data_IF_910362962213
#
_entry.id   IF_910362962213
#
_cell.length_a   1.000
_cell.length_b   1.000
_cell.length_c   1.000
_cell.angle_alpha   90.00
_cell.angle_beta   90.00
_cell.angle_gamma   90.00
#
_symmetry.space_group_name_H-M   'P 1'
#
loop_
_entity.id
_entity.type
_entity.pdbx_description
1 polymer ?
#
# COMPACT_ATOMS: atom_id res chain seq x y z
N UNK A 1 -5.94 5.30 -7.64
CA UNK A 1 -5.25 6.77 -8.56
C UNK A 1 -4.45 6.69 -7.17
N UNK A 2 -3.17 7.30 -7.83
CA UNK A 2 -1.80 7.33 -6.71
C UNK A 2 -1.21 8.93 -7.53
N UNK A 3 -0.48 9.60 -6.74
CA UNK A 3 -0.40 10.40 -6.85
C UNK A 3 -0.92 12.21 -6.34
N UNK A 4 -0.98 13.35 -6.94
CA UNK A 4 -0.27 13.88 -7.81
C UNK A 4 1.45 13.15 -7.64
N UNK A 5 2.40 13.44 -7.78
CA UNK A 5 3.83 13.41 -7.73
C UNK A 5 4.23 14.00 -8.90
N UNK A 6 5.05 15.64 -8.61
CA UNK A 6 5.28 16.55 -9.79
C UNK A 6 4.40 16.44 -10.72
N UNK A 7 3.46 16.60 -10.86
CA UNK A 7 2.49 16.27 -11.65
C UNK A 7 2.37 15.33 -12.76
N UNK A 8 2.75 14.47 -11.72
CA UNK A 8 2.63 12.82 -12.32
C UNK A 8 1.35 12.16 -11.77
N UNK A 9 0.70 10.97 -12.46
CA UNK A 9 -0.37 10.45 -11.97
C UNK A 9 -0.31 8.85 -11.96
N UNK A 10 -0.53 7.94 -11.28
CA UNK A 10 -0.64 6.80 -11.73
C UNK A 10 -1.93 6.27 -11.62
N UNK A 11 -2.79 5.07 -12.72
CA UNK A 11 -3.50 4.89 -12.78
C UNK A 11 -3.54 3.31 -12.60
N UNK A 12 -3.73 2.47 -12.00
CA UNK A 12 -4.19 1.38 -11.34
C UNK A 12 -4.86 0.61 -11.05
N UNK A 13 -4.92 -0.78 -11.75
CA UNK A 13 -6.06 -1.80 -10.91
C UNK A 13 -5.36 -2.67 -10.27
N UNK A 14 -4.13 -2.67 -9.97
CA UNK A 14 -3.44 -3.22 -9.24
C UNK A 14 -2.22 -4.30 -10.22
N UNK A 15 -3.04 -4.82 -11.32
CA UNK A 15 -1.88 -5.53 -11.89
C UNK A 15 -1.30 -4.68 -13.15
N UNK A 16 -2.18 -3.93 -14.06
CA UNK A 16 -1.68 -2.83 -15.03
C UNK A 16 -1.76 -1.20 -14.21
N UNK A 17 -0.01 -0.84 -14.41
CA UNK A 17 0.28 0.14 -13.82
C UNK A 17 0.23 1.51 -15.35
N UNK A 18 -0.03 2.31 -15.18
CA UNK A 18 -0.08 3.37 -16.01
C UNK A 18 0.68 5.04 -15.22
N UNK A 19 2.05 4.95 -15.63
CA UNK A 19 1.91 6.31 -15.59
C UNK A 19 1.18 7.27 -16.57
N UNK A 20 0.99 8.52 -16.36
CA UNK A 20 0.66 9.75 -16.96
C UNK A 20 0.69 10.56 -16.42
N UNK A 21 1.15 11.49 -17.31
CA UNK A 21 1.64 13.49 -17.23
C UNK A 21 0.05 13.62 -18.20
N UNK A 22 -1.40 14.34 -17.43
CA UNK A 22 -2.25 14.65 -17.65
C UNK A 22 -2.24 16.17 -18.45
N UNK A 23 -0.94 16.63 -17.92
CA UNK A 23 -0.37 18.07 -18.87
C UNK A 23 -0.06 18.12 -20.10
N UNK A 24 1.00 17.00 -20.80
CA UNK A 24 1.37 16.57 -21.48
C UNK A 24 0.38 15.59 -22.40
N UNK A 25 -0.96 15.32 -21.92
CA UNK A 25 -1.41 14.08 -22.18
C UNK A 25 -0.45 12.97 -22.81
N UNK A 26 0.55 12.33 -22.44
CA UNK A 26 0.88 11.83 -22.13
C UNK A 26 1.29 10.79 -21.23
N UNK A 27 1.35 9.35 -21.23
CA UNK A 27 0.96 7.71 -20.70
C UNK A 27 2.48 7.10 -21.29
N UNK A 28 2.61 6.17 -20.10
CA UNK A 28 3.80 4.91 -20.39
C UNK A 28 3.42 3.97 -19.30
N UNK A 29 2.71 2.70 -20.05
CA UNK A 29 2.39 2.09 -18.97
C UNK A 29 4.14 0.97 -19.08
N UNK A 30 4.14 0.08 -17.65
CA UNK A 30 4.25 0.12 -17.22
C UNK A 30 4.73 -1.70 -17.48
N UNK A 31 6.10 -2.35 -17.62
CA UNK A 31 6.01 -3.67 -17.80
C UNK A 31 5.37 -4.13 -16.73
N UNK A 32 4.63 -5.45 -16.96
CA UNK A 32 4.27 -6.77 -15.61
C UNK A 32 5.09 -7.21 -14.78
N UNK A 33 4.93 -7.31 -13.61
CA UNK A 33 5.91 -7.76 -12.16
C UNK A 33 6.02 -8.73 -12.74
N UNK A 34 7.24 -9.38 -13.07
CA UNK A 34 7.83 -10.56 -12.73
C UNK A 34 7.20 -11.66 -11.79
N UNK A 35 6.96 -11.45 -10.45
CA UNK A 35 6.34 -12.13 -9.78
C UNK A 35 4.87 -12.04 -9.95
N UNK A 36 3.87 -11.64 -10.82
CA UNK A 36 3.12 -11.90 -11.85
C UNK A 36 2.60 -13.27 -12.18
N UNK A 37 3.85 -13.42 -13.03
CA UNK A 37 4.04 -14.66 -13.90
C UNK A 37 3.91 -15.93 -13.27
N UNK A 38 3.94 -15.99 -11.28
CA UNK A 38 4.23 -17.06 -10.35
C UNK A 38 2.59 -17.16 -10.15
N UNK A 39 1.43 -16.66 -10.36
CA UNK A 39 0.19 -16.54 -10.02
C UNK A 39 -0.26 -17.69 -10.60
N UNK A 40 -0.75 -18.67 -10.01
CA UNK A 40 -1.20 -20.54 -10.81
C UNK A 40 -2.74 -20.13 -10.72
N UNK A 41 -3.41 -21.37 -11.50
CA UNK A 41 -4.77 -21.34 -11.69
C UNK A 41 -5.27 -21.40 -10.02
N UNK A 42 -6.34 -20.96 -9.68
CA UNK A 42 -7.32 -20.59 -8.37
C UNK A 42 -6.29 -19.91 -7.50
N UNK A 43 -5.24 -19.10 -7.96
CA UNK A 43 -4.31 -17.99 -6.98
C UNK A 43 -4.99 -16.62 -7.32
N UNK A 44 -5.12 -15.55 -6.54
CA UNK A 44 -5.42 -14.48 -6.79
C UNK A 44 -4.11 -13.31 -5.95
N UNK A 45 -3.75 -12.55 -6.87
CA UNK A 45 -2.56 -11.05 -6.07
C UNK A 45 -3.37 -10.43 -5.34
N UNK A 46 -3.02 -9.65 -4.14
CA UNK A 46 -3.45 -8.50 -3.77
C UNK A 46 -1.87 -7.68 -3.17
N UNK A 47 -2.02 -6.75 -2.71
CA UNK A 47 -1.41 -6.11 -1.66
C UNK A 47 -1.07 -4.26 -2.14
N UNK A 48 0.25 -3.86 -1.74
CA UNK A 48 0.17 -1.84 -2.18
C UNK A 48 0.90 -2.06 -2.76
N UNK A 49 0.82 -0.77 -3.42
CA UNK A 49 1.67 0.04 -4.61
C UNK A 49 1.72 1.42 -4.40
N UNK A 50 3.29 1.66 -4.19
CA UNK A 50 3.54 2.84 -4.11
C UNK A 50 4.35 3.70 -5.44
N UNK A 51 4.18 5.20 -5.66
CA UNK A 51 5.29 5.68 -6.75
C UNK A 51 5.52 6.92 -6.13
N UNK A 52 6.82 7.50 -6.20
CA UNK A 52 7.87 8.16 -5.74
C UNK A 52 8.63 8.75 -6.28
N UNK A 53 8.85 10.36 -6.68
CA UNK A 53 9.87 11.04 -7.16
C UNK A 53 11.50 10.35 -5.81
N UNK A 54 12.46 9.61 -5.86
CA UNK A 54 13.66 9.29 -5.84
C UNK A 54 14.37 10.62 -5.69
N UNK A 55 14.88 11.50 -4.83
CA UNK A 55 15.83 12.59 -5.24
C UNK A 55 17.04 12.33 -5.19
N UNK A 56 17.68 11.08 -4.19
CA UNK A 56 19.13 10.80 -4.65
C UNK A 56 19.81 9.92 -5.85
N UNK A 57 18.29 9.74 -6.32
CA UNK A 57 18.77 8.53 -7.97
C UNK A 57 18.66 9.61 -8.75
N UNK A 58 17.52 11.00 -8.50
CA UNK A 58 16.85 11.80 -9.32
C UNK A 58 15.98 11.14 -10.41
N UNK A 59 15.29 10.38 -9.82
CA UNK A 59 14.16 8.89 -10.84
C UNK A 59 12.67 8.81 -10.31
N UNK A 60 12.04 8.41 -10.66
CA UNK A 60 10.93 7.84 -10.32
C UNK A 60 10.78 6.52 -9.95
N UNK A 61 10.46 6.31 -8.70
CA UNK A 61 10.35 4.67 -8.40
C UNK A 61 9.30 4.24 -7.69
N UNK A 62 8.56 3.02 -8.28
CA UNK A 62 7.50 2.40 -8.03
C UNK A 62 8.16 0.88 -6.85
N UNK A 63 7.40 1.00 -5.67
CA UNK A 63 7.34 -0.17 -4.95
C UNK A 63 6.01 -0.81 -4.71
N UNK A 64 5.99 -2.15 -5.41
CA UNK A 64 4.85 -3.00 -5.00
C UNK A 64 5.42 -4.07 -4.39
N UNK A 65 4.27 -4.32 -3.03
CA UNK A 65 3.90 -5.37 -2.50
C UNK A 65 3.10 -6.40 -2.83
N UNK A 66 3.36 -7.83 -2.82
CA UNK A 66 2.36 -8.78 -3.96
C UNK A 66 2.84 -9.84 -2.45
N UNK A 67 1.44 -10.16 -2.16
CA UNK A 67 1.02 -11.17 -1.93
C UNK A 67 -0.01 -12.20 -2.55
N UNK A 68 0.36 -13.57 -2.58
CA UNK A 68 -0.43 -15.03 -3.74
C UNK A 68 -1.08 -15.37 -2.43
N UNK A 69 -2.66 -15.77 -2.96
CA UNK A 69 -3.43 -16.19 -1.39
C UNK A 69 -4.32 -16.90 -2.88
N UNK A 70 -5.07 -18.07 -2.30
CA UNK A 70 -5.91 -19.05 -3.17
C UNK A 70 -7.07 -18.25 -3.45
N UNK A 71 -8.07 -18.67 -4.30
CA UNK A 71 -9.69 -18.43 -5.12
C UNK A 71 -9.76 -19.03 -5.51
N UNK A 72 -11.15 -18.90 -4.86
CA UNK A 72 -11.86 -18.02 -3.31
C UNK A 72 -10.71 -18.49 -2.32
N UNK A 73 -10.70 -17.13 -1.58
CA UNK A 73 -9.96 -17.35 -0.54
C UNK A 73 -10.52 -18.18 1.09
N UNK A 74 -9.78 -19.25 1.58
CA UNK A 74 -10.03 -20.07 2.24
C UNK A 74 -8.86 -20.07 3.11
N UNK A 75 -9.43 -19.57 4.38
CA UNK A 75 -8.18 -19.58 5.58
C UNK A 75 -7.97 -21.08 6.28
N UNK A 76 -6.71 -21.02 5.77
CA UNK A 76 -5.86 -22.90 6.29
C UNK A 76 -4.59 -22.32 6.60
N UNK A 77 -4.52 -22.73 7.79
CA UNK A 77 -3.58 -22.34 8.48
C UNK A 77 -2.20 -23.21 7.90
N UNK A 78 -1.90 -23.34 6.92
CA UNK A 78 -0.90 -24.31 5.96
C UNK A 78 -1.16 -23.90 4.57
N UNK A 79 -1.95 -22.61 4.42
CA UNK A 79 -1.73 -21.96 3.05
C UNK A 79 -0.34 -21.11 2.84
N UNK A 80 0.17 -21.57 1.28
CA UNK A 80 1.83 -21.07 1.14
C UNK A 80 1.50 -20.02 0.80
N UNK A 81 1.54 -18.78 1.43
CA UNK A 81 1.19 -17.11 1.01
C UNK A 81 2.95 -16.98 0.62
N UNK A 82 2.98 -16.87 -0.86
CA UNK A 82 3.65 -16.39 -1.20
C UNK A 82 3.68 -14.80 -1.41
N UNK A 83 4.81 -14.26 -0.30
CA UNK A 83 4.88 -12.43 -0.52
C UNK A 83 6.13 -12.30 -1.49
N UNK A 84 6.26 -10.90 -1.81
CA UNK A 84 7.30 -10.08 -2.74
C UNK A 84 7.59 -8.69 -2.38
N UNK A 85 8.52 -7.77 -2.15
CA UNK A 85 8.80 -6.61 -2.89
C UNK A 85 9.23 -6.38 -3.95
N UNK A 86 8.96 -5.69 -5.02
CA UNK A 86 9.69 -5.39 -6.17
C UNK A 86 9.77 -4.16 -6.53
N UNK A 87 11.27 -3.47 -6.49
CA UNK A 87 11.14 -1.92 -6.88
C UNK A 87 10.89 -2.16 -8.14
N UNK A 88 10.72 -0.85 -9.19
CA UNK A 88 10.83 -0.58 -10.61
C UNK A 88 11.37 1.25 -10.46
N UNK A 89 12.68 0.76 -11.02
CA UNK A 89 13.34 2.18 -11.49
C UNK A 89 12.27 2.82 -12.96
N UNK A 90 12.35 4.09 -13.05
CA UNK A 90 11.69 4.25 -14.42
C UNK A 90 12.54 4.55 -15.64
N UNK A 91 14.37 5.24 -14.83
CA UNK A 91 15.26 5.39 -15.90
C UNK A 91 15.68 4.15 -16.61
N UNK A 92 15.70 2.43 -15.48
CA UNK A 92 16.25 1.66 -15.93
C UNK A 92 14.93 1.31 -16.81
N UNK A 93 14.12 1.27 -15.96
CA UNK A 93 12.58 0.57 -17.08
C UNK A 93 12.57 -1.27 -16.68
N UNK A 94 13.03 -1.63 -15.38
CA UNK A 94 12.80 -2.39 -15.22
C UNK A 94 12.25 -2.96 -13.52
N UNK A 95 11.93 -3.84 -13.18
CA UNK A 95 11.69 -4.37 -12.11
C UNK A 95 12.70 -5.22 -11.48
N UNK A 96 12.74 -4.73 -9.91
CA UNK A 96 13.85 -6.22 -9.31
C UNK A 96 13.45 -6.10 -7.69
N UNK A 97 13.60 -7.75 -7.44
CA UNK A 97 13.41 -7.92 -6.56
C UNK A 97 13.30 -7.20 -5.48
N UNK A 98 13.49 -6.63 -4.36
CA UNK A 98 13.77 -5.86 -2.66
C UNK A 98 14.33 -6.98 -2.13
N UNK A 99 15.85 -7.69 -2.09
CA UNK A 99 16.09 -8.20 -0.71
C UNK A 99 15.25 -7.98 0.63
N UNK A 100 14.49 -8.61 0.85
CA UNK A 100 13.93 -8.87 2.10
C UNK A 100 13.59 -9.97 2.90
N UNK A 101 13.39 -10.25 3.95
CA UNK A 101 12.73 -11.58 4.51
C UNK A 101 11.41 -11.41 3.91
N UNK A 102 10.14 -11.50 2.75
CA UNK A 102 9.29 -11.68 2.66
C UNK A 102 8.29 -12.57 3.72
N UNK A 103 8.76 -13.75 4.05
CA UNK A 103 7.54 -14.37 4.86
C UNK A 103 7.74 -13.96 5.79
N UNK A 104 7.72 -12.90 7.03
CA UNK A 104 7.22 -12.26 7.94
C UNK A 104 6.90 -10.80 7.54
N UNK A 105 6.96 -10.26 5.99
CA UNK A 105 6.40 -9.27 6.11
C UNK A 105 5.49 -8.56 5.83
N UNK A 106 4.51 -7.34 6.80
CA UNK A 106 3.15 -7.38 7.09
C UNK A 106 2.24 -7.43 5.84
N UNK A 107 1.09 -7.85 6.13
CA UNK A 107 0.60 -7.90 4.76
C UNK A 107 -0.56 -6.83 4.61
N UNK A 108 -0.85 -6.35 3.51
CA UNK A 108 -1.58 -4.77 3.25
C UNK A 108 -3.09 -4.73 3.41
N UNK A 109 -3.30 -3.80 3.62
CA UNK A 109 -5.07 -4.19 3.44
C UNK A 109 -5.40 -3.51 2.63
N UNK A 110 -6.17 -3.60 1.47
CA UNK A 110 -6.84 -3.51 0.46
C UNK A 110 -8.45 -3.40 0.62
N UNK A 111 -7.84 -1.91 1.25
CA UNK A 111 -9.66 -1.12 1.52
C UNK A 111 -9.32 0.51 1.24
N UNK A 112 -10.33 0.92 1.26
CA UNK A 112 -10.62 2.43 0.52
C UNK A 112 -9.59 3.17 1.41
N UNK A 113 -8.68 3.91 0.67
CA UNK A 113 -7.70 5.10 0.76
C UNK A 113 -6.85 4.40 2.39
N UNK A 114 -6.15 2.94 1.63
CA UNK A 114 -5.39 2.65 2.50
C UNK A 114 -4.12 2.74 2.17
N UNK A 115 -3.53 3.78 1.36
CA UNK A 115 -2.19 4.18 1.09
C UNK A 115 -2.24 4.96 0.60
N UNK A 116 -0.86 6.14 0.88
CA UNK A 116 -0.47 7.59 0.48
C UNK A 116 0.47 8.06 0.38
N UNK A 117 1.46 8.95 -0.49
CA UNK A 117 2.29 9.44 -0.26
C UNK A 117 2.54 10.56 0.41
N UNK A 118 3.15 10.77 1.36
CA UNK A 118 3.73 11.69 2.23
C UNK A 118 5.16 11.93 3.19
N UNK A 119 5.61 12.93 3.07
CA UNK A 119 6.97 13.18 2.81
C UNK A 119 8.07 12.14 2.54
N UNK A 120 7.82 12.08 1.02
CA UNK A 120 9.20 11.22 0.83
C UNK A 120 8.85 9.77 0.80
N UNK A 121 7.75 9.08 1.70
CA UNK A 121 7.71 7.18 1.77
C UNK A 121 6.43 7.54 1.33
N UNK A 122 5.72 6.36 1.09
CA UNK A 122 4.68 5.40 1.02
C UNK A 122 4.39 5.03 2.50
N UNK A 123 2.66 5.25 2.94
CA UNK A 123 2.23 4.34 3.53
C UNK A 123 1.45 4.10 3.38
N UNK A 124 1.33 2.62 4.09
CA UNK A 124 -0.06 1.14 3.78
C UNK A 124 -0.57 1.06 5.43
N UNK A 125 -1.92 1.01 5.25
CA UNK A 125 -2.54 0.55 6.45
C UNK A 125 -2.43 -1.03 6.39
N UNK A 126 -1.83 -1.70 7.11
CA UNK A 126 -1.22 -3.03 7.24
C UNK A 126 -0.96 -3.78 8.46
N UNK A 127 -0.90 -5.05 8.11
CA UNK A 127 -1.37 -6.00 9.68
C UNK A 127 0.25 -6.96 9.44
N UNK A 128 0.55 -6.98 10.81
CA UNK A 128 1.50 -7.89 11.62
C UNK A 128 0.89 -8.27 12.65
N UNK A 129 1.58 -8.48 13.55
CA UNK A 129 0.50 -8.71 15.10
C UNK A 129 0.01 -8.17 15.68
N UNK A 130 -0.21 -6.35 14.86
CA UNK A 130 -1.26 -5.71 15.16
C UNK A 130 -1.30 -4.85 13.66
N UNK A 131 -2.54 -3.72 13.79
CA UNK A 131 -2.49 -2.73 12.60
C UNK A 131 -1.48 -1.88 13.11
N UNK A 132 -0.46 -1.94 11.62
CA UNK A 132 0.43 -0.52 11.38
C UNK A 132 0.25 0.42 10.27
N UNK A 133 0.73 1.33 10.57
CA UNK A 133 0.79 1.64 9.27
C UNK A 133 2.59 1.73 8.30
N UNK A 134 2.67 0.49 7.90
CA UNK A 134 4.04 0.65 6.78
C UNK A 134 4.31 1.71 5.97
N UNK A 135 5.84 1.66 6.41
CA UNK A 135 5.95 2.63 5.24
C UNK A 135 7.52 2.31 4.95
N UNK A 136 7.49 2.95 3.30
CA UNK A 136 8.79 2.53 2.51
C UNK A 136 9.01 4.53 1.98
N UNK A 137 10.27 4.53 2.75
CA UNK A 137 11.16 5.66 1.71
C UNK A 137 12.00 5.33 0.25
N UNK A 138 11.28 5.99 -0.11
CA UNK A 138 11.75 5.51 -1.70
C UNK A 138 12.63 6.37 -1.93
N UNK A 139 13.49 6.93 -1.29
CA UNK A 139 14.90 7.55 -1.64
C UNK A 139 15.84 6.41 -0.84
N UNK A 140 15.87 6.00 0.82
CA UNK A 140 16.69 4.94 1.14
C UNK A 140 16.06 3.71 1.01
N UNK A 141 15.40 4.03 0.26
CA UNK A 141 14.64 2.11 0.30
C UNK A 141 14.63 1.28 1.31
N UNK A 142 14.20 1.97 2.54
CA UNK A 142 13.73 1.22 3.45
C UNK A 142 12.41 0.97 4.06
N UNK A 143 12.19 -0.04 5.07
CA UNK A 143 10.67 -0.35 5.30
C UNK A 143 10.86 0.61 7.15
N UNK A 144 10.03 0.85 7.71
CA UNK A 144 9.36 0.88 9.17
C UNK A 144 8.11 1.02 9.10
N UNK A 145 7.91 0.69 10.61
CA UNK A 145 6.56 0.80 10.74
C UNK A 145 6.26 2.19 11.83
N UNK A 146 4.84 2.51 12.10
CA UNK A 146 4.44 3.38 12.77
C UNK A 146 3.15 2.30 13.53
N UNK A 147 3.47 2.94 14.83
CA UNK A 147 2.42 1.88 15.51
C UNK A 147 0.60 2.76 15.21
N UNK A 148 -0.48 2.27 15.34
CA UNK A 148 -1.26 3.05 15.01
C UNK A 148 -1.79 3.06 16.76
N UNK A 149 -3.02 3.89 16.65
CA UNK A 149 -3.79 5.17 17.72
C UNK A 149 -4.19 3.44 18.77
N UNK A 150 -4.08 3.69 20.12
CA UNK A 150 -4.20 2.46 21.26
C UNK A 150 -5.98 2.54 20.73
N UNK A 151 -6.80 3.13 20.62
CA UNK A 151 -7.79 2.80 19.74
C UNK A 151 -8.15 1.54 19.15
N UNK A 152 -7.15 1.66 18.24
CA UNK A 152 -6.93 0.73 16.87
C UNK A 152 -6.95 -1.02 17.53
N UNK A 153 -7.97 -1.66 17.27
CA UNK A 153 -7.69 -3.05 17.97
C UNK A 153 -7.76 -4.07 16.26
N UNK A 154 -7.50 -5.24 16.70
CA UNK A 154 -7.40 -6.17 15.32
C UNK A 154 -8.61 -6.82 14.94
N UNK A 155 -9.29 -6.83 16.16
CA UNK A 155 -11.05 -7.13 15.57
C UNK A 155 -12.04 -6.15 16.45
N UNK A 156 -11.80 -5.17 15.86
CA UNK A 156 -12.88 -3.69 15.71
C UNK A 156 -13.53 -3.86 15.12
N UNK A 157 -13.66 -4.74 13.71
CA UNK A 157 -14.39 -4.82 12.38
C UNK A 157 -14.43 -3.32 11.71
N UNK A 158 -13.07 -2.56 12.29
CA UNK A 158 -13.28 -0.70 11.44
C UNK A 158 -12.29 -0.90 10.06
N UNK A 159 -12.51 -0.06 9.60
CA UNK A 159 -11.64 0.45 8.34
C UNK A 159 -10.89 1.51 8.46
N UNK A 160 -9.51 1.36 8.33
CA UNK A 160 -8.53 2.23 8.34
C UNK A 160 -8.18 2.87 7.06
N UNK A 161 -8.73 4.28 6.80
CA UNK A 161 -8.21 5.15 5.96
C UNK A 161 -7.03 6.58 6.58
N UNK A 162 -6.22 6.28 5.02
CA UNK A 162 -4.79 7.51 5.33
C UNK A 162 -5.25 8.52 4.67
N UNK A 163 -5.51 9.83 5.12
CA UNK A 163 -5.36 10.77 4.83
C UNK A 163 -4.86 11.53 4.58
N UNK A 164 -4.47 12.50 3.51
CA UNK A 164 -3.53 13.80 4.31
C UNK A 164 -4.74 15.05 4.62
N UNK A 165 -4.67 15.72 5.67
CA UNK A 165 -5.34 16.30 6.52
C UNK A 165 -4.43 17.28 7.03
N UNK A 166 -4.80 19.04 7.21
CA UNK A 166 -4.25 19.83 8.31
C UNK A 166 -2.49 19.56 8.19
N UNK A 167 -2.04 19.70 6.73
CA UNK A 167 -0.17 19.10 6.82
C UNK A 167 -0.09 18.41 7.19
N UNK A 168 -0.46 16.98 7.55
CA UNK A 168 -0.33 16.04 8.69
C UNK A 168 -0.96 14.66 8.36
N UNK A 169 -0.20 13.47 8.46
CA UNK A 169 -1.06 12.18 8.13
C UNK A 169 -2.14 12.23 8.69
N UNK A 170 -3.11 11.30 8.69
CA UNK A 170 -4.31 11.35 8.98
C UNK A 170 -4.76 9.94 9.45
N UNK A 171 -5.43 9.24 10.20
CA UNK A 171 -5.76 8.33 10.18
C UNK A 171 -7.72 8.39 10.34
N UNK A 172 -8.03 8.41 9.46
CA UNK A 172 -9.50 8.21 9.71
C UNK A 172 -10.50 6.40 9.71
N UNK A 173 -10.58 6.32 10.95
CA UNK A 173 -11.56 5.05 11.38
C UNK A 173 -12.71 4.69 11.61
N UNK A 174 -13.59 4.17 10.82
CA UNK A 174 -14.87 4.18 10.57
C UNK A 174 -15.34 2.63 10.65
N UNK A 175 -16.76 2.68 11.11
CA UNK A 175 -17.30 0.84 10.95
C UNK A 175 -17.43 0.63 9.49
N UNK A 176 -16.95 -0.43 9.01
CA UNK A 176 -17.79 -1.62 7.29
C UNK A 176 -18.49 -1.29 7.20
N UNK A 177 -19.39 -2.05 5.96
CA UNK A 177 -20.60 -1.99 5.86
C UNK A 177 -21.30 -3.01 6.43
N UNK A 178 -21.42 -2.72 7.86
CA UNK A 178 -22.54 -3.78 8.80
C UNK A 178 -23.86 -3.82 7.85
N UNK A 179 -24.34 -4.92 8.50
CA UNK A 179 -26.09 -5.28 7.62
C UNK A 179 -26.67 -4.48 8.76
N UNK A 180 -26.68 -4.15 10.21
CA UNK A 180 -27.35 -3.04 10.90
C UNK A 180 -26.47 -2.63 11.64
N UNK A 181 -26.62 -1.43 11.39
CA UNK A 181 -25.89 0.05 12.48
C UNK A 181 -26.57 -0.20 14.26
N UNK A 182 -24.64 0.22 14.39
CA UNK A 182 -25.08 0.18 16.34
C UNK A 182 -24.13 1.03 15.82
N UNK A 183 -24.86 2.02 16.71
CA UNK A 183 -24.21 3.90 17.29
C UNK A 183 -23.36 3.85 18.13
N UNK A 184 -23.25 2.90 18.74
CA UNK A 184 -21.79 2.96 19.92
C UNK A 184 -20.54 2.62 19.39
N UNK A 185 -20.73 1.16 18.54
CA UNK A 185 -19.29 0.73 17.41
C UNK A 185 -19.20 1.42 16.38
N UNK A 186 -20.42 2.27 15.54
CA UNK A 186 -19.99 2.88 14.21
C UNK A 186 -19.27 4.45 14.46
N UNK A 187 -19.20 4.61 15.68
CA UNK A 187 -17.93 5.96 15.98
C UNK A 187 -16.86 5.78 14.71
N UNK A 188 -16.76 7.09 14.19
CA UNK A 188 -15.90 7.67 13.37
C UNK A 188 -14.90 8.37 14.20
N UNK A 189 -13.48 7.78 14.11
CA UNK A 189 -12.58 8.17 15.06
C UNK A 189 -11.49 8.78 14.15
N UNK A 190 -11.06 10.12 14.48
CA UNK A 190 -10.17 10.70 13.32
C UNK A 190 -8.61 11.34 14.30
N UNK A 191 -7.26 10.47 13.93
CA UNK A 191 -6.50 10.87 14.53
C UNK A 191 -5.30 11.13 13.67
N UNK A 192 -5.00 12.94 14.26
CA UNK A 192 -3.84 13.50 13.06
C UNK A 192 -2.58 13.30 13.85
N UNK A 193 -1.45 13.03 13.38
CA UNK A 193 -0.25 12.85 13.80
C UNK A 193 0.65 14.17 13.85
N UNK A 194 0.50 14.28 15.19
CA UNK A 194 1.04 15.35 15.72
C UNK A 194 2.70 15.82 15.21
N UNK A 195 3.55 14.75 15.30
CA UNK A 195 4.98 14.40 14.85
C UNK A 195 5.22 13.61 13.99
N UNK A 196 5.93 13.44 12.93
CA UNK A 196 6.04 12.74 11.72
C UNK A 196 7.54 12.46 11.88
N UNK A 197 7.94 11.18 12.39
CA UNK A 197 9.31 10.69 12.18
C UNK A 197 9.84 10.41 13.73
#
# INVERSE_FOLDING_TARGET
LMGPCDGLIVLTDFDAIILFNPATRNYRALPLSPFKRKVRFHRSMRGGLGFGYDCIANDYKFVKLSEIFRDPPQWHPNEDREKTVEIYDLSIGSWRVFDYDCEEFPSVHWLPCFEIFYKGAYHWSAYAETPIILCFDISSETFRSIKMPHTCHPYDAKIYSLVFLNESLTLICYAGKQTVPDPIRDLTDIWIMNQYG
#
